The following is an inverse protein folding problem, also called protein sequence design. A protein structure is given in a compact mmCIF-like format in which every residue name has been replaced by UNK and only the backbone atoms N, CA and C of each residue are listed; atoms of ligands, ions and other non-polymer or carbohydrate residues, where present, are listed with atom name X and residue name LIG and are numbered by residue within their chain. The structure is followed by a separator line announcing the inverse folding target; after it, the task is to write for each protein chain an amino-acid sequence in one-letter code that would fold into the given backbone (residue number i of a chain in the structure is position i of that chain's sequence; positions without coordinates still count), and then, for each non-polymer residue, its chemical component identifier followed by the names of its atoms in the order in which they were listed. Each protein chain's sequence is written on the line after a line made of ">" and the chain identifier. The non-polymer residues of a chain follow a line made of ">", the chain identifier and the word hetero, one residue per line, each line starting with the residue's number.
data_IF_817517971094
#
_entry.id   IF_817517971094
#
_cell.length_a   1.000
_cell.length_b   1.000
_cell.length_c   1.000
_cell.angle_alpha   90.00
_cell.angle_beta   90.00
_cell.angle_gamma   90.00
#
_symmetry.space_group_name_H-M   'P 1'
#
loop_
_entity.id
_entity.type
_entity.pdbx_description
1 polymer ?
#
# COMPACT_ATOMS: atom_id res chain seq x y z
N UNK A 1 -16.06 13.85 -12.04
CA UNK A 1 -14.83 14.60 -11.74
C UNK A 1 -13.61 13.30 -12.25
N UNK A 2 -13.10 13.33 -13.55
CA UNK A 2 -12.27 12.69 -13.77
C UNK A 2 -11.03 13.66 -13.86
N UNK A 3 -10.73 13.91 -12.82
CA UNK A 3 -9.28 14.21 -12.61
C UNK A 3 -8.22 13.52 -13.47
N UNK A 4 -8.03 14.35 -14.59
CA UNK A 4 -7.13 13.95 -15.52
C UNK A 4 -5.25 13.79 -14.69
N UNK A 5 -4.78 12.74 -14.92
CA UNK A 5 -3.77 12.28 -13.95
C UNK A 5 -2.54 13.21 -14.74
N UNK A 6 -2.71 14.16 -15.67
CA UNK A 6 -2.13 14.98 -16.78
C UNK A 6 -1.88 16.16 -15.83
N UNK A 7 -2.59 16.45 -14.70
CA UNK A 7 -2.31 17.53 -13.96
C UNK A 7 -1.41 17.71 -12.79
N UNK A 8 -1.02 16.22 -12.54
CA UNK A 8 -0.17 16.13 -11.26
C UNK A 8 1.46 16.46 -12.14
N UNK A 9 2.06 16.84 -11.26
CA UNK A 9 3.36 17.07 -11.31
C UNK A 9 4.16 15.72 -11.04
N UNK A 10 3.55 14.67 -10.09
CA UNK A 10 4.60 13.12 -10.52
C UNK A 10 3.38 12.46 -10.07
N UNK A 11 3.75 11.31 -10.27
CA UNK A 11 2.81 10.37 -10.12
C UNK A 11 3.70 8.73 -9.54
N UNK A 12 3.39 8.47 -8.42
CA UNK A 12 3.97 7.76 -7.45
C UNK A 12 3.28 6.41 -7.13
N UNK A 13 3.81 5.42 -7.34
CA UNK A 13 3.82 3.74 -6.78
C UNK A 13 4.27 3.27 -6.01
N UNK A 14 3.21 2.73 -4.85
CA UNK A 14 4.38 2.42 -3.46
C UNK A 14 3.74 0.83 -3.28
N UNK A 15 4.54 -0.30 -3.83
CA UNK A 15 4.25 -1.68 -2.98
C UNK A 15 4.87 -2.03 -1.69
N UNK A 16 4.24 -2.36 -0.75
CA UNK A 16 4.56 -2.77 0.80
C UNK A 16 3.75 -4.06 1.40
N UNK A 17 4.86 -4.71 1.05
CA UNK A 17 4.77 -6.09 1.22
C UNK A 17 6.03 -6.72 1.42
N UNK A 18 6.06 -8.40 1.57
CA UNK A 18 7.29 -9.03 1.75
C UNK A 18 7.70 -9.36 0.16
N UNK A 19 8.98 -9.32 0.32
CA UNK A 19 10.25 -9.06 -1.20
C UNK A 19 9.97 -10.25 -2.58
N UNK A 20 9.25 -10.91 -1.59
CA UNK A 20 8.58 -12.49 -2.80
C UNK A 20 7.11 -11.90 -3.39
N UNK A 21 6.53 -10.80 -3.21
CA UNK A 21 5.47 -10.70 -4.08
C UNK A 21 5.91 -9.28 -5.14
N UNK A 22 5.42 -10.03 -6.34
CA UNK A 22 5.52 -9.47 -7.49
C UNK A 22 5.37 -7.94 -8.11
N UNK A 23 6.29 -7.16 -8.41
CA UNK A 23 5.67 -6.02 -8.48
C UNK A 23 5.39 -5.55 -9.68
N UNK A 24 5.00 -6.92 -10.71
CA UNK A 24 4.98 -6.82 -12.43
C UNK A 24 3.43 -6.37 -12.72
N UNK A 25 2.79 -6.70 -11.53
CA UNK A 25 0.50 -6.52 -12.24
C UNK A 25 0.73 -5.06 -12.09
N UNK A 26 0.95 -4.04 -11.75
CA UNK A 26 1.20 -2.85 -11.60
C UNK A 26 1.43 -2.44 -12.94
N UNK A 27 2.54 -2.73 -13.88
CA UNK A 27 3.27 -2.66 -15.09
C UNK A 27 2.28 -3.05 -16.37
N UNK A 28 1.51 -4.39 -15.78
CA UNK A 28 1.07 -5.01 -16.85
C UNK A 28 -0.50 -4.67 -17.19
N UNK A 29 -1.23 -4.41 -15.49
CA UNK A 29 -2.77 -4.76 -15.45
C UNK A 29 -3.16 -2.70 -14.98
N UNK A 30 -2.11 -2.18 -14.62
CA UNK A 30 -2.70 -1.15 -13.96
C UNK A 30 -2.69 -0.20 -14.88
N UNK A 31 -4.34 0.88 -15.16
CA UNK A 31 -4.20 1.62 -16.00
C UNK A 31 -3.84 3.18 -16.37
N UNK A 32 -2.41 2.95 -16.57
CA UNK A 32 -1.27 4.00 -16.12
C UNK A 32 -1.51 5.25 -17.12
N UNK A 33 -2.63 5.20 -18.34
CA UNK A 33 -2.99 6.22 -19.48
C UNK A 33 -1.87 7.04 -20.04
N UNK A 34 -0.57 6.15 -20.27
CA UNK A 34 0.29 6.52 -21.37
C UNK A 34 1.39 7.36 -20.48
N UNK A 35 0.88 7.34 -18.92
CA UNK A 35 1.94 7.92 -18.21
C UNK A 35 2.76 7.29 -17.51
N UNK A 36 4.35 8.14 -17.15
CA UNK A 36 5.17 6.99 -16.18
C UNK A 36 4.66 7.65 -14.69
N UNK A 37 5.53 6.19 -13.94
CA UNK A 37 5.05 6.48 -12.07
C UNK A 37 6.72 6.19 -11.85
N UNK A 38 7.11 6.56 -10.85
CA UNK A 38 7.42 6.41 -10.06
C UNK A 38 7.76 4.83 -9.12
N UNK A 39 8.47 4.08 -9.26
CA UNK A 39 8.02 3.00 -8.09
C UNK A 39 8.88 2.72 -7.01
N UNK A 40 8.09 2.61 -5.75
CA UNK A 40 8.75 1.95 -4.99
C UNK A 40 8.36 0.87 -4.18
N UNK A 41 9.09 0.10 -3.81
CA UNK A 41 8.95 -1.05 -2.92
C UNK A 41 9.17 -1.01 -1.76
N UNK A 42 8.74 -0.55 -0.89
CA UNK A 42 9.26 -0.92 0.45
C UNK A 42 9.27 -2.49 1.36
N UNK A 43 9.77 -3.48 1.53
CA UNK A 43 10.00 -4.37 2.02
C UNK A 43 9.78 -4.48 3.44
N UNK A 44 8.20 -5.51 4.04
CA UNK A 44 7.86 -5.79 5.40
C UNK A 44 9.10 -7.14 5.71
N UNK A 45 9.75 -6.37 6.51
CA UNK A 45 10.90 -7.74 6.95
C UNK A 45 10.04 -7.89 8.22
N UNK A 46 9.66 -9.29 7.95
CA UNK A 46 9.59 -10.74 8.91
C UNK A 46 10.74 -11.25 9.33
N UNK A 47 11.17 -11.44 10.51
CA UNK A 47 12.30 -11.97 11.45
C UNK A 47 12.52 -12.74 10.89
N UNK A 48 12.61 -13.92 9.75
CA UNK A 48 13.23 -14.93 9.07
C UNK A 48 13.75 -15.11 8.13
N UNK A 49 14.41 -14.94 7.78
CA UNK A 49 15.40 -15.11 6.60
C UNK A 49 15.92 -14.03 5.91
N UNK A 50 17.46 -13.98 6.09
CA UNK A 50 18.63 -13.47 5.97
C UNK A 50 18.83 -14.05 4.14
N UNK A 51 18.67 -13.33 3.20
CA UNK A 51 19.72 -13.44 2.31
C UNK A 51 19.23 -12.80 0.27
N UNK A 52 20.15 -11.53 0.55
CA UNK A 52 20.92 -11.03 -0.65
C UNK A 52 19.80 -10.36 -2.06
N UNK A 53 19.76 -9.61 -2.41
CA UNK A 53 20.13 -9.41 -4.26
C UNK A 53 19.87 -7.66 -4.37
N UNK A 54 20.70 -7.19 -4.23
CA UNK A 54 20.98 -5.76 -4.87
C UNK A 54 20.23 -5.07 -6.20
N UNK A 55 19.48 -4.15 -6.00
CA UNK A 55 18.94 -2.90 -6.65
C UNK A 55 18.11 -2.14 -6.05
N UNK A 56 19.02 -0.59 -5.41
CA UNK A 56 18.52 0.22 -4.86
C UNK A 56 17.53 0.06 -3.79
N UNK A 57 17.85 -0.79 -2.83
CA UNK A 57 17.03 -1.12 -2.00
C UNK A 57 17.17 0.06 -0.40
N UNK A 58 16.28 -0.28 -0.24
CA UNK A 58 15.59 0.92 1.16
C UNK A 58 15.22 -0.20 2.23
N UNK A 59 16.18 -0.87 2.47
CA UNK A 59 15.75 -1.48 3.96
C UNK A 59 15.67 -0.85 4.78
N UNK A 60 13.76 -0.45 5.29
CA UNK A 60 13.58 0.37 6.16
C UNK A 60 12.25 -0.65 7.10
N UNK A 61 12.90 -1.38 8.16
CA UNK A 61 11.62 -2.02 8.96
C UNK A 61 11.26 -1.13 10.04
N UNK A 62 9.97 -0.82 9.92
CA UNK A 62 9.19 -0.45 11.05
C UNK A 62 8.11 0.17 10.51
N UNK A 63 6.71 -0.32 10.93
CA UNK A 63 5.46 0.06 10.48
C UNK A 63 5.65 1.51 10.43
N UNK A 64 6.03 2.37 11.36
CA UNK A 64 6.09 4.11 11.89
C UNK A 64 6.45 4.33 10.78
N UNK A 65 7.60 3.48 10.62
CA UNK A 65 9.00 4.49 9.74
C UNK A 65 8.50 4.82 8.10
N UNK A 66 7.21 3.40 7.96
CA UNK A 66 6.91 3.83 6.61
C UNK A 66 5.61 5.07 6.40
N UNK A 67 5.10 5.83 7.78
CA UNK A 67 4.54 6.71 7.09
C UNK A 67 5.29 7.73 7.53
N UNK A 68 6.30 7.83 8.18
CA UNK A 68 7.88 8.82 8.14
C UNK A 68 7.78 8.97 6.94
N UNK A 69 8.36 7.75 6.18
CA UNK A 69 8.81 8.29 4.91
C UNK A 69 7.77 8.49 3.61
N UNK A 70 6.83 8.00 3.74
CA UNK A 70 5.57 8.57 3.04
C UNK A 70 5.96 9.93 3.45
N UNK A 71 5.31 10.58 4.23
CA UNK A 71 5.12 12.01 4.82
C UNK A 71 6.76 12.91 4.48
N UNK A 72 7.73 12.38 3.74
CA UNK A 72 9.02 12.87 3.62
C UNK A 72 9.08 12.65 2.23
N UNK A 73 8.69 11.63 1.82
CA UNK A 73 8.81 11.51 0.23
C UNK A 73 8.08 12.12 -0.52
N UNK A 74 6.13 11.79 -0.01
CA UNK A 74 5.23 12.24 -0.74
C UNK A 74 5.27 13.74 -0.65
N UNK A 75 4.56 14.03 -1.32
CA UNK A 75 3.71 15.65 -1.33
C UNK A 75 1.96 15.31 -1.52
N UNK A 76 1.31 16.41 -1.27
CA UNK A 76 -0.08 16.33 -1.39
C UNK A 76 -0.70 16.38 -2.67
N UNK A 77 0.31 17.47 -3.50
CA UNK A 77 0.18 17.76 -5.29
C UNK A 77 0.56 16.72 -5.69
N UNK A 78 0.83 14.91 -5.72
CA UNK A 78 1.24 14.36 -6.39
C UNK A 78 0.25 13.07 -6.17
N UNK A 79 -0.14 12.47 -7.47
CA UNK A 79 -0.96 11.32 -7.57
C UNK A 79 -0.25 9.86 -6.96
N UNK A 80 -0.57 9.59 -5.96
CA UNK A 80 -0.09 8.24 -5.05
C UNK A 80 -0.98 7.08 -5.29
N UNK A 81 -0.46 6.05 -5.76
CA UNK A 81 -1.32 4.80 -5.88
C UNK A 81 0.02 3.93 -5.03
N UNK A 82 -0.75 3.63 -4.04
CA UNK A 82 -0.31 2.35 -3.19
C UNK A 82 -0.94 0.79 -3.20
N UNK A 83 -0.43 0.51 -2.93
CA UNK A 83 -0.68 -1.26 -2.37
C UNK A 83 0.19 -1.78 -1.15
N UNK A 84 -0.76 -2.17 -0.01
CA UNK A 84 -0.52 -2.63 0.93
C UNK A 84 -1.41 -3.57 1.69
N UNK A 85 -0.72 -4.38 2.79
CA UNK A 85 -1.53 -4.92 3.85
C UNK A 85 -2.50 -4.39 4.94
N UNK A 86 -3.88 -4.89 5.31
CA UNK A 86 -4.71 -4.10 6.21
C UNK A 86 -3.82 -3.64 7.59
N UNK A 87 -2.54 -4.36 8.44
CA UNK A 87 -2.07 -3.74 9.37
C UNK A 87 -1.20 -3.01 9.04
N UNK A 88 -0.69 -2.70 7.73
CA UNK A 88 0.20 -1.50 7.50
C UNK A 88 -0.95 -0.07 7.55
N UNK A 89 -2.55 -0.58 6.85
CA UNK A 89 -2.92 0.61 5.96
C UNK A 89 -3.58 0.95 7.56
N UNK A 90 -3.89 -0.02 8.77
CA UNK A 90 -4.14 1.18 9.68
C UNK A 90 -3.19 1.68 10.46
N UNK A 91 -2.47 1.26 10.75
CA UNK A 91 -0.92 2.06 11.09
C UNK A 91 -1.03 3.82 10.57
N UNK A 92 -0.77 3.90 9.26
CA UNK A 92 -0.92 5.03 8.28
C UNK A 92 -2.25 5.04 8.44
N UNK A 93 -3.55 4.98 9.25
CA UNK A 93 -4.57 5.36 9.37
C UNK A 93 -4.42 6.45 10.50
N UNK A 94 -3.45 5.60 11.45
CA UNK A 94 -3.64 6.31 12.96
C UNK A 94 -2.20 7.08 12.85
N UNK A 95 -1.44 7.45 11.52
CA UNK A 95 -0.23 8.24 12.11
C UNK A 95 -0.67 9.02 10.94
N UNK A 96 -2.32 9.25 10.61
CA UNK A 96 -2.98 10.12 9.03
C UNK A 96 -1.70 10.23 8.09
N UNK A 97 -0.57 9.46 8.11
CA UNK A 97 -0.07 9.74 6.60
C UNK A 97 -0.97 9.07 5.59
N UNK A 98 -2.04 8.82 5.69
CA UNK A 98 -3.13 7.90 4.51
C UNK A 98 -3.40 8.80 3.44
N UNK A 99 -3.65 10.26 4.27
CA UNK A 99 -4.10 11.42 3.38
C UNK A 99 -3.81 11.52 2.10
N UNK A 100 -2.19 11.14 2.00
CA UNK A 100 -1.06 11.28 0.69
C UNK A 100 -1.28 10.18 0.23
N UNK A 101 -2.59 9.44 -0.20
CA UNK A 101 -2.58 8.23 -1.09
C UNK A 101 -3.87 8.27 -1.19
N UNK A 102 -4.07 8.74 -2.89
CA UNK A 102 -5.15 8.88 -3.64
C UNK A 102 -5.92 7.61 -4.04
N UNK A 103 -5.30 6.35 -4.19
CA UNK A 103 -5.86 5.12 -4.52
C UNK A 103 -5.12 3.92 -4.30
N UNK A 104 -5.50 3.39 -3.33
CA UNK A 104 -5.19 1.88 -2.62
C UNK A 104 -5.37 1.01 -2.91
N UNK A 105 -4.56 0.05 -3.23
CA UNK A 105 -5.32 -1.61 -3.07
C UNK A 105 -5.01 -2.18 -1.67
N UNK A 106 -6.21 -2.51 -0.96
CA UNK A 106 -5.86 -2.99 0.15
C UNK A 106 -6.31 -4.63 -0.01
N UNK A 107 -5.03 -5.33 0.50
CA UNK A 107 -4.88 -6.77 0.82
C UNK A 107 -5.65 -7.07 2.33
N UNK A 108 -6.47 -8.02 2.25
CA UNK A 108 -7.09 -8.05 4.00
C UNK A 108 -7.81 -9.13 3.59
N UNK A 109 -6.84 -10.26 4.05
CA UNK A 109 -7.44 -11.65 4.05
C UNK A 109 -8.17 -11.88 5.39
N UNK A 110 -9.16 -12.38 5.18
CA UNK A 110 -9.79 -12.24 6.23
C UNK A 110 -10.10 -14.06 7.06
N UNK A 111 -9.76 -14.29 8.05
CA UNK A 111 -10.26 -15.71 8.75
C UNK A 111 -11.45 -16.76 8.15
N UNK A 112 -11.34 -17.48 7.38
CA UNK A 112 -12.53 -18.32 6.67
C UNK A 112 -12.65 -19.73 7.29
N UNK A 113 -12.19 -19.47 8.36
CA UNK A 113 -11.96 -21.40 9.38
C UNK A 113 -11.47 -20.99 10.53
N UNK A 114 -12.55 -21.68 11.45
CA UNK A 114 -12.08 -21.23 13.03
C UNK A 114 -11.07 -23.02 13.00
N UNK A 115 -9.71 -22.84 12.63
CA UNK A 115 -8.52 -23.54 12.66
C UNK A 115 -7.09 -22.75 12.99
N UNK A 116 -7.06 -22.89 14.52
CA UNK A 116 -5.43 -22.80 14.93
C UNK A 116 -4.65 -21.99 14.74
N UNK A 117 -4.51 -20.40 14.00
CA UNK A 117 -4.02 -19.80 13.43
C UNK A 117 -4.05 -18.49 14.35
N UNK A 118 -3.53 -17.75 15.40
CA UNK A 118 -3.93 -16.72 15.95
C UNK A 118 -3.90 -15.25 15.58
N UNK A 119 -3.64 -15.03 14.44
CA UNK A 119 -3.58 -13.81 13.76
C UNK A 119 -4.24 -14.00 12.72
N UNK A 120 -5.64 -13.56 12.41
CA UNK A 120 -6.22 -12.81 11.15
C UNK A 120 -7.45 -12.53 11.46
N UNK A 121 -8.08 -11.12 10.83
CA UNK A 121 -8.83 -10.14 10.82
C UNK A 121 -10.66 -11.18 10.48
N UNK A 122 -11.50 -11.20 10.96
CA UNK A 122 -12.59 -11.08 10.70
C UNK A 122 -13.14 -10.38 9.55
N UNK A 123 -14.07 -11.11 8.63
CA UNK A 123 -14.23 -10.30 7.46
C UNK A 123 -14.97 -9.01 7.68
N UNK A 124 -15.63 -8.43 8.50
CA UNK A 124 -16.43 -7.21 9.09
C UNK A 124 -15.29 -6.28 9.44
N UNK A 125 -14.33 -6.71 9.78
CA UNK A 125 -12.81 -5.33 10.48
C UNK A 125 -12.40 -5.13 8.98
N UNK A 126 -12.45 -6.48 7.76
CA UNK A 126 -12.23 -5.41 6.65
C UNK A 126 -12.91 -5.11 6.15
N UNK A 127 -14.39 -5.42 6.15
CA UNK A 127 -14.81 -3.85 5.46
C UNK A 127 -15.16 -2.60 6.21
N UNK A 128 -14.73 -2.48 7.34
CA UNK A 128 -14.78 -1.40 8.59
C UNK A 128 -13.67 -0.46 8.17
N UNK A 129 -12.52 -1.52 7.75
CA UNK A 129 -11.44 -0.50 7.48
C UNK A 129 -11.81 -0.14 5.97
N UNK A 130 -12.36 -0.66 4.94
CA UNK A 130 -12.88 -0.09 3.95
C UNK A 130 -13.44 1.27 3.90
N UNK A 131 -14.78 1.33 4.73
CA UNK A 131 -15.79 2.43 5.15
C UNK A 131 -14.94 3.49 5.48
N UNK A 132 -13.91 3.24 6.63
CA UNK A 132 -12.83 4.55 7.27
C UNK A 132 -11.89 5.07 5.68
N UNK A 133 -11.64 4.27 5.53
CA UNK A 133 -10.66 4.56 4.48
C UNK A 133 -11.19 5.64 3.33
N UNK A 134 -12.13 5.21 2.80
CA UNK A 134 -13.46 6.39 2.15
C UNK A 134 -13.75 7.33 3.02
N UNK A 135 -13.74 7.31 3.85
CA UNK A 135 -14.35 8.59 4.76
C UNK A 135 -13.22 9.22 5.15
N UNK A 136 -12.41 9.23 4.43
CA UNK A 136 -10.55 10.15 4.50
C UNK A 136 -10.42 10.72 3.48
N UNK A 137 -10.91 10.19 1.76
CA UNK A 137 -11.53 10.07 0.47
C UNK A 137 -10.54 9.45 -0.01
N UNK A 138 -9.73 8.15 0.63
CA UNK A 138 -9.07 7.37 -0.22
C UNK A 138 -9.84 6.13 -1.36
N UNK A 139 -9.29 6.48 -2.87
CA UNK A 139 -10.03 5.40 -3.73
C UNK A 139 -9.74 4.17 -3.23
N UNK A 140 -10.22 3.20 -2.69
CA UNK A 140 -10.25 1.47 -2.56
C UNK A 140 -10.49 0.74 -3.05
N UNK A 141 -9.75 0.15 -3.59
CA UNK A 141 -9.71 -1.20 -4.15
C UNK A 141 -9.42 -2.53 -3.53
N UNK A 142 -10.28 -3.31 -3.72
CA UNK A 142 -9.72 -4.45 -2.57
C UNK A 142 -8.97 -5.73 -3.93
N UNK A 143 -7.76 -6.49 -2.99
CA UNK A 143 -6.54 -7.23 -3.50
C UNK A 143 -7.07 -8.44 -3.19
N UNK A 144 -6.76 -9.39 -3.81
CA UNK A 144 -7.18 -10.60 -3.57
C UNK A 144 -6.03 -12.17 -3.77
N UNK A 145 -4.78 -11.17 -4.72
CA UNK A 145 -3.55 -12.00 -4.77
C UNK A 145 -4.04 -12.43 -6.01
#
# INVERSE_FOLDING_TARGET
>A
MGDSLESYPRRIFIDVGPPEKDTDWFSRNYPTRNKDFEMYKIDTVTEESSSSSSSSRMEVPQIGVLSDWVRKNVKEEEYVVMKAEAEIVEEMMRSKAISLVDELFLECKPQLKKGKSKSGRAYWECLALYGRLRDEGVAVHQWWG
#
